data_IF_003119026390
#
_entry.id   IF_003119026390
#
_cell.length_a   1.000
_cell.length_b   1.000
_cell.length_c   1.000
_cell.angle_alpha   90.00
_cell.angle_beta   90.00
_cell.angle_gamma   90.00
#
_symmetry.space_group_name_H-M   'P 1'
#
loop_
_entity.id
_entity.type
_entity.pdbx_description
1 polymer ?
#
# COMPACT_ATOMS: atom_id res chain seq x y z
N UNK A 1 -14.39 -37.92 -33.30
CA UNK A 1 -14.08 -37.18 -32.18
C UNK A 1 -13.14 -36.35 -32.33
N UNK A 2 -13.51 -35.17 -32.28
CA UNK A 2 -12.80 -34.03 -32.19
C UNK A 2 -11.73 -34.29 -31.60
N UNK A 3 -9.90 -34.16 -31.80
CA UNK A 3 -8.71 -34.19 -31.56
C UNK A 3 -8.61 -32.22 -30.49
N UNK A 4 -8.62 -32.44 -29.46
CA UNK A 4 -8.89 -30.92 -28.81
C UNK A 4 -7.52 -30.40 -29.09
N UNK A 5 -7.28 -29.18 -29.27
CA UNK A 5 -6.34 -28.62 -29.90
C UNK A 5 -5.91 -27.99 -28.43
N UNK A 6 -4.22 -28.37 -28.22
CA UNK A 6 -3.99 -28.33 -26.97
C UNK A 6 -2.76 -26.38 -26.95
N UNK A 7 -3.57 -25.52 -25.86
CA UNK A 7 -2.49 -24.34 -26.23
C UNK A 7 -1.31 -24.44 -25.39
N UNK A 8 -0.21 -23.91 -25.77
CA UNK A 8 0.92 -23.32 -25.28
C UNK A 8 1.79 -22.29 -24.96
N UNK A 9 1.67 -21.54 -24.12
CA UNK A 9 2.02 -20.51 -23.86
C UNK A 9 3.88 -20.40 -23.54
N UNK A 10 4.49 -19.65 -24.29
CA UNK A 10 5.48 -18.95 -23.74
C UNK A 10 5.66 -17.87 -23.45
N UNK A 11 6.77 -17.32 -22.35
CA UNK A 11 6.66 -16.02 -21.79
C UNK A 11 7.92 -15.51 -22.17
N UNK A 12 8.39 -14.57 -23.03
CA UNK A 12 9.68 -14.69 -23.11
C UNK A 12 10.14 -12.95 -22.19
N UNK A 13 11.39 -13.00 -21.00
CA UNK A 13 11.42 -11.79 -20.69
C UNK A 13 12.83 -11.39 -21.00
N UNK A 14 12.84 -10.06 -21.94
CA UNK A 14 13.49 -9.21 -22.88
C UNK A 14 13.88 -8.29 -22.08
N UNK A 15 15.69 -8.33 -21.61
CA UNK A 15 16.38 -7.41 -20.75
C UNK A 15 16.19 -5.78 -21.34
N UNK A 16 15.33 -4.80 -20.37
CA UNK A 16 16.35 -3.12 -21.04
C UNK A 16 16.89 -2.75 -20.39
N UNK A 17 17.93 -1.63 -21.06
CA UNK A 17 18.50 -1.00 -21.25
C UNK A 17 18.73 -0.27 -19.44
N UNK A 18 17.65 -0.24 -19.08
CA UNK A 18 17.31 0.59 -17.40
C UNK A 18 17.08 -0.40 -16.58
N UNK A 19 17.45 -1.52 -16.64
CA UNK A 19 16.43 -3.02 -15.85
C UNK A 19 15.39 -3.14 -16.05
N UNK A 20 15.04 -4.19 -15.82
CA UNK A 20 13.99 -4.83 -15.71
C UNK A 20 14.09 -5.86 -17.01
N UNK A 21 12.88 -5.74 -16.98
CA UNK A 21 12.50 -6.95 -18.47
C UNK A 21 11.26 -6.58 -18.96
N UNK A 22 10.80 -6.62 -20.31
CA UNK A 22 9.31 -6.30 -21.42
C UNK A 22 9.44 -8.21 -21.09
N UNK A 23 7.60 -8.02 -20.86
CA UNK A 23 7.55 -9.27 -21.00
C UNK A 23 6.53 -9.66 -22.55
N UNK A 24 6.75 -10.55 -23.39
CA UNK A 24 5.88 -10.84 -24.56
C UNK A 24 5.55 -12.05 -24.83
N UNK A 25 4.02 -12.36 -24.06
CA UNK A 25 3.64 -13.46 -24.06
C UNK A 25 3.06 -14.47 -26.14
N UNK A 26 3.59 -15.68 -26.05
CA UNK A 26 3.13 -15.81 -27.30
C UNK A 26 2.19 -17.27 -27.08
N UNK A 27 0.43 -17.46 -27.85
CA UNK A 27 -0.03 -18.70 -27.44
C UNK A 27 0.52 -19.50 -28.84
N UNK A 28 0.60 -20.60 -28.93
CA UNK A 28 0.70 -21.90 -30.02
C UNK A 28 -0.74 -22.66 -29.56
N UNK A 29 -1.47 -22.97 -30.68
CA UNK A 29 -2.17 -24.19 -30.56
C UNK A 29 -1.99 -25.51 -31.54
N UNK A 30 -1.52 -26.07 -31.05
CA UNK A 30 -1.46 -27.38 -31.59
C UNK A 30 -1.53 -28.91 -31.45
N UNK A 31 -1.73 -30.08 -32.12
CA UNK A 31 -2.32 -31.14 -31.71
C UNK A 31 -1.89 -32.12 -30.94
N UNK A 32 -0.54 -31.48 -30.64
CA UNK A 32 0.32 -32.76 -29.54
C UNK A 32 0.31 -32.09 -28.59
N UNK A 33 0.71 -32.87 -27.71
CA UNK A 33 0.51 -32.73 -26.02
C UNK A 33 2.23 -32.66 -25.82
N UNK A 34 2.81 -32.14 -26.59
CA UNK A 34 4.56 -32.12 -26.00
C UNK A 34 4.54 -30.81 -26.52
N UNK A 35 5.29 -29.90 -25.13
CA UNK A 35 5.44 -28.79 -25.07
C UNK A 35 6.77 -28.16 -26.59
N UNK A 36 6.37 -27.55 -27.46
CA UNK A 36 7.49 -26.86 -27.95
C UNK A 36 8.69 -27.10 -27.76
N UNK A 37 9.11 -26.45 -26.87
CA UNK A 37 10.26 -25.77 -26.32
C UNK A 37 11.16 -27.36 -26.14
N UNK A 38 10.62 -28.83 -25.84
CA UNK A 38 11.24 -30.26 -26.29
C UNK A 38 10.85 -30.33 -27.96
N UNK A 39 10.23 -30.34 -28.36
CA UNK A 39 10.01 -30.69 -30.13
C UNK A 39 11.05 -29.82 -31.03
N UNK A 40 11.22 -28.57 -30.36
CA UNK A 40 12.15 -27.83 -30.95
C UNK A 40 11.16 -27.10 -32.40
N UNK A 41 10.05 -27.88 -33.31
CA UNK A 41 9.43 -27.45 -34.17
C UNK A 41 7.91 -26.94 -33.85
N UNK A 42 7.39 -25.90 -34.38
CA UNK A 42 6.00 -26.09 -34.42
C UNK A 42 5.87 -25.40 -36.06
N UNK A 43 4.29 -25.90 -36.55
CA UNK A 43 4.01 -25.77 -37.58
C UNK A 43 2.57 -24.60 -37.62
N UNK A 44 2.62 -24.28 -36.34
CA UNK A 44 1.76 -22.80 -35.44
C UNK A 44 2.25 -21.50 -36.16
N UNK A 45 1.85 -20.64 -36.10
CA UNK A 45 2.02 -19.34 -36.15
C UNK A 45 1.13 -18.77 -35.10
N UNK A 46 2.49 -18.23 -33.80
CA UNK A 46 2.06 -17.78 -32.82
C UNK A 46 1.31 -16.65 -32.95
N UNK A 47 0.19 -16.95 -31.73
CA UNK A 47 -0.70 -15.70 -31.71
C UNK A 47 -0.31 -14.76 -30.38
N UNK A 48 0.49 -13.54 -30.90
CA UNK A 48 1.26 -12.79 -29.52
C UNK A 48 -0.12 -12.09 -28.96
N UNK A 49 0.14 -12.83 -27.58
CA UNK A 49 -0.75 -12.24 -26.19
C UNK A 49 -0.34 -10.74 -25.61
N UNK A 50 -0.72 -9.89 -24.94
CA UNK A 50 -0.63 -9.21 -24.15
C UNK A 50 -0.48 -9.88 -22.66
N UNK A 51 0.94 -9.17 -22.06
CA UNK A 51 1.12 -9.76 -20.74
C UNK A 51 1.04 -8.67 -19.70
N UNK A 52 0.04 -8.39 -18.96
CA UNK A 52 -0.32 -7.39 -18.38
C UNK A 52 0.70 -7.68 -16.76
N UNK A 53 1.83 -7.12 -16.16
CA UNK A 53 2.27 -7.69 -15.19
C UNK A 53 1.81 -6.35 -14.00
N UNK A 54 2.11 -6.92 -12.82
CA UNK A 54 0.91 -6.79 -11.94
C UNK A 54 1.98 -7.03 -10.54
N UNK A 55 3.10 -7.01 -11.04
CA UNK A 55 4.36 -7.18 -9.66
C UNK A 55 4.24 -6.00 -9.19
N UNK A 56 5.00 -5.65 -7.43
CA UNK A 56 5.02 -4.28 -6.59
C UNK A 56 6.24 -3.85 -7.46
N UNK A 57 7.32 -3.89 -7.93
CA UNK A 57 8.21 -3.36 -8.39
C UNK A 57 7.47 -2.65 -9.55
N UNK A 58 7.49 -3.31 -10.52
CA UNK A 58 6.66 -2.72 -11.67
C UNK A 58 5.76 -1.37 -11.69
N UNK A 59 4.45 -2.14 -11.00
CA UNK A 59 3.64 -1.13 -10.52
C UNK A 59 3.78 0.05 -10.15
N UNK A 60 4.88 0.39 -8.73
CA UNK A 60 5.58 1.46 -8.00
C UNK A 60 6.69 2.23 -9.13
N UNK A 61 7.64 1.23 -9.58
CA UNK A 61 8.01 2.42 -10.82
C UNK A 61 7.54 2.75 -11.93
N UNK A 62 6.52 2.24 -12.21
CA UNK A 62 5.50 2.99 -12.99
C UNK A 62 4.31 4.19 -12.96
N UNK A 63 4.30 4.20 -11.78
CA UNK A 63 3.53 5.19 -10.67
C UNK A 63 4.48 6.42 -9.98
N UNK A 64 5.52 6.24 -10.57
CA UNK A 64 6.90 7.48 -10.20
C UNK A 64 7.22 6.98 -9.02
N UNK A 65 6.62 5.81 -7.88
CA UNK A 65 6.85 5.60 -6.52
C UNK A 65 8.73 5.46 -6.52
N UNK A 66 8.72 5.69 -4.90
CA UNK A 66 10.28 5.29 -4.55
C UNK A 66 10.26 3.74 -4.22
N UNK A 67 10.82 2.46 -4.63
CA UNK A 67 10.53 1.02 -4.27
C UNK A 67 11.75 1.06 -3.09
N UNK A 68 12.10 1.81 -2.70
CA UNK A 68 12.90 1.76 -1.31
C UNK A 68 12.34 2.08 -0.22
N UNK A 69 10.94 3.03 -0.40
CA UNK A 69 10.43 3.27 0.66
C UNK A 69 9.21 2.21 1.16
N UNK A 70 9.49 0.96 0.33
CA UNK A 70 8.33 -0.37 0.33
C UNK A 70 8.60 -0.64 1.88
N UNK A 71 9.74 -1.08 2.64
CA UNK A 71 10.03 -1.34 3.20
C UNK A 71 10.15 -0.58 4.69
N UNK A 72 9.73 1.02 4.68
CA UNK A 72 9.61 1.65 5.69
C UNK A 72 8.25 1.48 6.56
N UNK A 73 8.62 1.55 7.68
CA UNK A 73 7.35 0.97 8.57
C UNK A 73 7.39 2.64 9.27
N UNK A 74 5.92 2.58 9.02
CA UNK A 74 4.93 4.31 9.15
C UNK A 74 4.21 4.02 10.01
N UNK A 75 4.03 4.29 11.02
CA UNK A 75 3.18 4.64 12.14
C UNK A 75 1.89 5.91 11.67
N UNK A 76 0.73 5.86 11.48
CA UNK A 76 0.02 7.18 11.57
C UNK A 76 -0.70 6.93 12.76
N UNK A 77 -0.52 8.06 13.62
CA UNK A 77 -1.82 8.91 14.57
C UNK A 77 -2.57 9.74 14.58
N UNK A 78 -4.15 9.03 14.31
CA UNK A 78 -5.04 10.54 13.87
C UNK A 78 -4.86 10.06 12.39
N UNK A 79 -6.74 9.89 11.81
CA UNK A 79 -7.13 9.44 11.12
C UNK A 79 -7.89 10.24 10.39
N UNK A 80 -8.27 11.41 10.96
CA UNK A 80 -8.76 12.54 10.65
C UNK A 80 -8.62 12.86 8.86
N UNK A 81 -9.07 14.18 9.03
CA UNK A 81 -9.01 15.01 7.42
C UNK A 81 -7.77 14.85 7.10
N UNK A 82 -6.53 15.24 7.75
CA UNK A 82 -5.05 15.44 7.89
C UNK A 82 -4.77 13.84 7.02
N UNK A 83 -4.77 13.19 8.30
CA UNK A 83 -4.12 11.72 8.58
C UNK A 83 -4.75 10.98 7.40
N UNK A 84 -5.91 10.60 7.09
CA UNK A 84 -6.78 9.87 6.11
C UNK A 84 -5.63 10.46 4.68
N UNK A 85 -5.63 12.11 4.36
CA UNK A 85 -4.97 11.97 2.92
C UNK A 85 -3.50 11.76 2.66
N UNK A 86 -2.75 11.92 4.15
CA UNK A 86 -1.58 11.72 4.13
C UNK A 86 -1.01 10.25 4.23
N UNK A 87 -2.48 9.02 4.88
CA UNK A 87 -2.25 7.59 4.28
C UNK A 87 -2.64 7.34 2.80
N UNK A 88 -2.57 8.14 2.28
CA UNK A 88 -3.17 7.87 0.28
C UNK A 88 -1.73 8.69 -0.22
N UNK A 89 -1.29 9.70 0.64
CA UNK A 89 0.33 10.28 -0.13
C UNK A 89 1.34 9.23 0.30
N UNK A 90 1.19 8.78 1.63
CA UNK A 90 2.43 7.88 1.74
C UNK A 90 2.10 6.62 0.94
N UNK A 91 1.02 6.06 0.54
CA UNK A 91 0.82 4.75 -0.31
C UNK A 91 1.25 5.29 -1.55
N UNK A 92 0.91 6.23 -2.51
CA UNK A 92 1.34 6.69 -3.44
C UNK A 92 2.78 6.90 -3.67
N UNK A 93 3.51 7.39 -2.40
CA UNK A 93 5.24 7.68 -2.52
C UNK A 93 5.55 6.36 -2.31
N UNK A 94 5.05 5.00 -2.00
CA UNK A 94 5.72 3.62 -2.27
C UNK A 94 5.60 2.93 -0.93
N UNK A 95 5.08 3.57 0.05
CA UNK A 95 5.12 3.11 1.59
C UNK A 95 4.54 2.04 1.64
N UNK A 96 4.61 0.49 1.89
CA UNK A 96 3.89 -0.56 1.62
C UNK A 96 3.32 -1.24 3.16
N UNK A 97 4.02 -0.60 4.29
CA UNK A 97 3.93 -1.21 5.83
C UNK A 97 3.60 0.27 6.89
N UNK A 98 1.91 -0.06 6.56
CA UNK A 98 1.64 1.30 7.54
C UNK A 98 0.82 0.16 8.57
N UNK A 99 1.28 1.67 9.98
CA UNK A 99 0.02 0.83 10.75
C UNK A 99 -0.74 2.13 11.47
N UNK A 100 -2.23 2.10 11.72
CA UNK A 100 -2.94 3.42 11.79
C UNK A 100 -3.66 2.89 12.98
N UNK A 101 -3.86 4.41 13.79
CA UNK A 101 -4.01 4.33 14.63
C UNK A 101 -5.37 5.50 15.71
N UNK A 102 -6.41 5.27 15.34
CA UNK A 102 -7.20 6.43 15.66
C UNK A 102 -8.64 6.11 16.80
N UNK A 103 -9.09 6.35 17.48
CA UNK A 103 -9.75 5.57 18.79
C UNK A 103 -11.40 5.91 18.09
N UNK A 104 -11.40 7.05 17.11
CA UNK A 104 -13.03 7.15 16.39
C UNK A 104 -13.62 6.43 15.56
N UNK A 105 -14.95 7.15 15.73
CA UNK A 105 -15.97 6.54 14.35
C UNK A 105 -15.82 7.33 13.39
N UNK A 106 -16.10 6.85 12.09
CA UNK A 106 -16.28 8.01 10.95
C UNK A 106 -17.70 8.46 11.19
N UNK A 107 -17.85 9.79 10.70
CA UNK A 107 -19.27 10.23 10.91
C UNK A 107 -19.46 11.04 9.98
N UNK A 108 -21.07 11.13 9.78
CA UNK A 108 -21.28 12.40 8.55
C UNK A 108 -20.48 13.12 8.43
N UNK A 109 -20.24 14.05 8.96
CA UNK A 109 -19.83 15.29 9.24
C UNK A 109 -18.68 15.35 8.94
N UNK A 110 -17.52 14.41 8.46
CA UNK A 110 -16.28 13.81 8.02
C UNK A 110 -16.55 13.81 6.35
N UNK A 111 -17.77 13.71 5.72
CA UNK A 111 -17.74 13.01 4.65
C UNK A 111 -16.82 14.15 3.91
N UNK A 112 -17.30 15.60 3.43
CA UNK A 112 -16.29 16.09 3.09
C UNK A 112 -14.97 16.60 2.62
N UNK A 113 -14.21 16.09 3.74
CA UNK A 113 -12.60 16.32 4.60
C UNK A 113 -12.40 15.27 4.31
N UNK A 114 -13.07 14.21 4.30
CA UNK A 114 -11.39 12.67 5.07
C UNK A 114 -12.14 11.98 3.25
N UNK A 115 -10.89 11.26 3.28
CA UNK A 115 -10.97 9.88 1.96
C UNK A 115 -11.81 9.05 1.91
N UNK A 116 -12.38 9.06 3.13
CA UNK A 116 -13.97 7.65 3.67
C UNK A 116 -15.09 8.61 2.97
N UNK A 117 -15.80 7.89 2.17
CA UNK A 117 -17.15 8.35 1.84
C UNK A 117 -18.42 7.49 2.77
N UNK A 118 -19.35 7.88 2.23
CA UNK A 118 -21.01 7.49 2.60
C UNK A 118 -21.03 5.97 3.40
N UNK A 119 -20.65 5.55 2.29
CA UNK A 119 -20.47 3.90 2.74
C UNK A 119 -20.05 3.41 4.33
N UNK A 120 -18.61 4.44 4.21
CA UNK A 120 -17.89 3.99 5.58
C UNK A 120 -18.75 4.49 7.18
N UNK A 121 -19.98 5.29 6.76
CA UNK A 121 -20.64 5.89 8.34
C UNK A 121 -20.71 4.88 9.29
N UNK A 122 -20.41 5.43 10.38
CA UNK A 122 -20.49 4.29 11.94
C UNK A 122 -19.15 3.13 11.63
N UNK A 123 -18.48 3.73 10.75
CA UNK A 123 -17.08 2.46 11.09
C UNK A 123 -16.60 2.57 11.27
N UNK A 124 -15.23 2.29 12.38
CA UNK A 124 -14.06 2.65 12.70
C UNK A 124 -13.19 3.22 11.42
N UNK A 125 -12.81 4.71 11.56
CA UNK A 125 -12.11 5.15 10.60
C UNK A 125 -10.68 4.54 10.14
N UNK A 126 -10.05 3.98 11.08
CA UNK A 126 -8.72 3.56 10.68
C UNK A 126 -9.11 1.82 9.93
N UNK A 127 -10.34 0.94 10.59
CA UNK A 127 -10.69 0.13 9.81
C UNK A 127 -11.29 0.04 8.45
N UNK A 128 -12.22 0.99 8.23
CA UNK A 128 -12.53 1.08 6.72
C UNK A 128 -11.25 1.81 6.00
N UNK A 129 -10.58 2.88 6.27
CA UNK A 129 -9.38 3.87 5.74
C UNK A 129 -8.93 2.27 5.10
N UNK A 130 -8.19 1.52 6.07
CA UNK A 130 -7.59 0.40 5.47
C UNK A 130 -8.25 -0.68 4.46
N UNK A 131 -9.33 -0.87 4.32
CA UNK A 131 -10.02 -1.79 3.67
C UNK A 131 -10.09 -0.91 2.07
N UNK A 132 -10.86 0.41 2.47
CA UNK A 132 -10.60 1.51 1.24
C UNK A 132 -9.74 1.40 0.62
N UNK A 133 -8.03 1.25 0.79
CA UNK A 133 -6.57 1.83 0.59
C UNK A 133 -6.40 0.03 0.30
N UNK A 134 -6.59 -0.88 0.60
CA UNK A 134 -6.21 -2.10 0.30
C UNK A 134 -6.77 -2.62 -0.83
N UNK A 135 -8.41 -2.01 -1.24
CA UNK A 135 -9.20 -2.40 -2.35
C UNK A 135 -8.57 -1.56 -3.28
N UNK A 136 -7.86 -0.31 -3.32
CA UNK A 136 -6.95 0.60 -4.38
C UNK A 136 -5.24 -0.19 -4.89
N UNK A 137 -4.88 0.16 -3.87
CA UNK A 137 -3.42 -0.27 -4.40
C UNK A 137 -2.98 -1.99 -3.60
N UNK A 138 -2.08 -2.85 -4.47
CA UNK A 138 -2.24 -4.19 -3.92
C UNK A 138 -0.33 -4.06 -2.83
N UNK A 139 -0.42 -5.16 -2.32
CA UNK A 139 0.81 -5.55 -1.87
C UNK A 139 1.51 -4.32 -0.61
N UNK A 140 0.52 -4.47 0.35
CA UNK A 140 0.00 -3.08 0.89
C UNK A 140 0.23 -4.38 2.35
N UNK A 141 0.91 -3.88 3.48
CA UNK A 141 0.62 -4.16 4.71
C UNK A 141 0.34 -3.57 5.43
N UNK A 142 -1.01 -2.94 5.97
CA UNK A 142 -1.83 -2.32 6.75
C UNK A 142 -2.33 -3.17 8.08
N UNK A 143 -1.96 -2.44 8.76
CA UNK A 143 -2.46 -2.57 10.46
C UNK A 143 -3.68 -1.82 11.13
N UNK A 144 -4.62 -2.37 11.65
CA UNK A 144 -5.36 -0.88 12.06
C UNK A 144 -5.90 -1.30 13.49
N UNK A 145 -5.58 0.08 14.68
CA UNK A 145 -5.61 -0.21 15.64
C UNK A 145 -6.97 0.81 15.96
N UNK A 146 -7.91 0.60 16.45
CA UNK A 146 -9.56 1.49 17.10
C UNK A 146 -8.99 1.90 18.77
N UNK A 147 -7.89 2.61 18.41
CA UNK A 147 -7.44 2.76 20.09
C UNK A 147 -6.78 4.36 20.23
N UNK A 148 -7.13 4.77 21.61
CA UNK A 148 -6.37 6.06 21.83
C UNK A 148 -4.81 5.47 21.80
N UNK A 149 -3.65 6.45 21.23
CA UNK A 149 -2.29 5.85 20.88
C UNK A 149 -1.61 5.87 22.57
N UNK A 150 -2.17 6.84 23.36
CA UNK A 150 -1.47 6.66 24.59
C UNK A 150 -1.86 5.05 25.54
N UNK A 151 -2.88 4.46 25.14
CA UNK A 151 -3.38 3.44 25.67
C UNK A 151 -2.88 2.17 24.95
N UNK A 152 -2.61 2.26 23.41
CA UNK A 152 -2.24 1.21 22.82
C UNK A 152 -0.77 1.10 23.22
N UNK A 153 0.15 2.16 24.25
CA UNK A 153 1.13 2.21 24.32
C UNK A 153 1.97 1.85 25.72
N UNK A 154 0.90 2.33 26.43
CA UNK A 154 0.66 1.87 27.60
C UNK A 154 0.46 0.11 28.06
N UNK A 155 -0.49 -0.50 26.99
CA UNK A 155 -0.70 -2.08 26.96
C UNK A 155 0.52 -2.63 25.95
N UNK A 156 1.27 -1.96 25.54
CA UNK A 156 2.55 -2.63 24.68
C UNK A 156 2.09 -3.54 23.47
N UNK A 157 0.78 -2.86 23.11
CA UNK A 157 0.42 -3.01 21.75
C UNK A 157 1.46 -2.43 20.61
N UNK A 158 1.66 -0.89 20.91
CA UNK A 158 2.46 -0.06 19.81
C UNK A 158 3.76 -0.18 20.62
N UNK A 159 4.89 -0.12 20.32
CA UNK A 159 6.33 0.21 20.46
C UNK A 159 6.99 1.71 19.27
N UNK A 160 6.95 2.36 19.59
CA UNK A 160 7.81 3.64 18.74
C UNK A 160 8.99 3.22 18.05
N UNK A 161 9.51 2.30 18.36
CA UNK A 161 11.04 2.34 18.42
C UNK A 161 10.85 1.00 17.28
N UNK A 162 9.44 0.26 16.93
CA UNK A 162 9.33 -0.37 16.03
C UNK A 162 8.86 0.32 14.56
N UNK A 163 9.09 1.46 14.58
CA UNK A 163 8.84 2.32 13.12
C UNK A 163 10.17 3.21 13.02
N UNK A 164 10.07 3.45 11.53
CA UNK A 164 11.04 3.89 10.88
C UNK A 164 10.37 5.62 11.16
N UNK A 165 9.39 5.70 10.60
CA UNK A 165 8.60 7.19 10.80
C UNK A 165 7.38 7.16 11.59
N UNK A 166 6.84 8.15 12.24
CA UNK A 166 5.80 7.99 12.78
C UNK A 166 5.26 9.73 12.40
N UNK A 167 4.06 9.50 12.38
CA UNK A 167 3.26 11.04 11.98
C UNK A 167 2.16 11.04 13.09
N UNK A 168 1.93 12.06 13.71
CA UNK A 168 1.01 12.62 14.26
C UNK A 168 0.24 13.80 13.47
N UNK A 169 -1.36 13.23 13.47
CA UNK A 169 -2.00 13.86 12.59
C UNK A 169 -3.37 13.80 13.69
N UNK A 170 -3.23 14.18 15.32
CA UNK A 170 -4.30 13.90 16.08
C UNK A 170 -5.06 15.31 16.37
N UNK A 171 -4.60 16.30 16.22
CA UNK A 171 -5.12 17.59 16.01
C UNK A 171 -4.90 18.17 17.83
N UNK A 172 -4.47 17.06 18.81
CA UNK A 172 -4.71 17.18 19.83
C UNK A 172 -3.11 17.61 21.03
N UNK A 173 -3.09 19.08 20.79
CA UNK A 173 -1.75 19.33 21.10
C UNK A 173 -0.96 18.66 22.61
N UNK A 174 -2.15 18.66 23.71
CA UNK A 174 -1.82 17.66 24.54
C UNK A 174 -1.18 16.45 24.45
N UNK A 175 -1.80 15.55 23.87
CA UNK A 175 -1.32 14.08 23.57
C UNK A 175 0.08 14.20 22.57
N UNK A 176 0.13 15.17 21.50
CA UNK A 176 1.19 15.36 20.76
C UNK A 176 2.35 15.38 21.84
N UNK A 177 2.08 16.76 22.36
CA UNK A 177 3.49 16.98 23.53
C UNK A 177 4.17 15.94 24.19
N UNK A 178 2.92 14.94 24.94
CA UNK A 178 2.87 13.66 25.80
C UNK A 178 4.37 13.19 24.93
N UNK A 179 3.79 12.73 23.53
CA UNK A 179 4.07 11.64 22.44
C UNK A 179 5.87 12.03 22.03
N UNK A 180 5.48 13.54 22.23
CA UNK A 180 6.76 14.06 21.78
C UNK A 180 8.07 13.57 22.59
N UNK A 181 7.78 13.92 23.78
CA UNK A 181 8.51 13.58 25.30
C UNK A 181 8.70 12.05 25.45
N UNK A 182 8.60 11.42 25.11
CA UNK A 182 8.03 9.98 25.08
C UNK A 182 9.44 9.34 24.01
N UNK A 183 9.33 9.74 23.03
CA UNK A 183 10.26 9.81 21.62
C UNK A 183 11.62 10.38 21.97
N UNK A 184 11.91 11.67 22.88
CA UNK A 184 12.92 12.44 22.99
C UNK A 184 13.73 11.52 24.12
N UNK A 185 13.02 10.26 24.94
CA UNK A 185 13.22 9.70 25.88
C UNK A 185 13.87 8.22 25.60
N UNK A 186 13.27 7.85 24.08
CA UNK A 186 14.16 6.79 23.39
C UNK A 186 15.54 7.07 22.59
N UNK A 187 16.46 5.83 23.04
CA UNK A 187 17.63 5.59 22.32
C UNK A 187 17.71 5.68 20.77
N UNK A 188 16.56 4.68 20.41
CA UNK A 188 16.58 4.34 18.57
C UNK A 188 15.00 5.26 18.62
N UNK A 189 15.28 6.37 18.72
CA UNK A 189 14.14 6.85 18.35
C UNK A 189 13.72 7.02 16.80
N UNK A 190 11.88 6.86 16.58
CA UNK A 190 11.67 6.94 14.95
C UNK A 190 12.11 8.65 14.71
N UNK A 191 11.79 8.55 13.41
CA UNK A 191 11.83 10.39 12.90
C UNK A 191 10.06 10.63 12.87
N UNK A 192 10.26 11.71 13.89
CA UNK A 192 8.86 11.88 14.36
C UNK A 192 8.06 13.13 13.58
N UNK A 193 6.85 13.24 12.59
CA UNK A 193 6.28 14.65 12.33
C UNK A 193 5.30 14.73 12.64
N UNK A 194 4.92 15.93 13.20
CA UNK A 194 3.57 16.82 13.73
C UNK A 194 3.04 17.40 12.83
N UNK A 195 1.74 17.27 12.51
CA UNK A 195 0.45 17.73 11.82
C UNK A 195 -0.60 18.13 12.24
N UNK A 196 -0.93 19.56 11.60
CA UNK A 196 -2.17 20.22 12.20
C UNK A 196 -3.15 20.88 10.82
N UNK A 197 -4.30 21.43 11.11
CA UNK A 197 -4.35 22.47 10.31
C UNK A 197 -5.38 23.86 11.34
N UNK A 198 -4.77 24.64 11.32
CA UNK A 198 -5.19 26.02 11.97
C UNK A 198 -6.14 26.07 11.31
N UNK A 199 -7.11 27.08 11.93
CA UNK A 199 -7.89 27.93 11.11
C UNK A 199 -7.45 29.65 10.41
N UNK A 200 -7.36 29.76 9.52
CA UNK A 200 -6.38 30.78 9.17
C UNK A 200 -7.37 32.41 10.57
N UNK A 201 -5.98 32.56 10.80
CA UNK A 201 -6.36 33.67 11.42
C UNK A 201 -6.12 35.17 10.52
N UNK A 202 -6.54 35.66 10.30
CA UNK A 202 -7.72 36.50 9.58
C UNK A 202 -6.42 38.19 10.52
#
# INVERSE_FOLDING_TARGET
>A
KRKGKYEKLIVLGLPRPQGGKTLIGLIFSDVTNIHLLVTGNSHDVPLPIRIDRYDSAYLLARGGSDTRLSSTRVLVVGCGSVGSNVVVDLVQAGIACLTLVDPDLFMRENIFRHVLGRKSVNQSKVVALKEEIESKYPYLAITAYQAYIEKAIEKEIIKLSDFDLVIFATGNHTVELYLNRLIHQQKDRPIAIFTWLEPYSI
#
